data_IF_351929003653
#
_entry.id   IF_351929003653
#
_cell.length_a   1.000
_cell.length_b   1.000
_cell.length_c   1.000
_cell.angle_alpha   90.00
_cell.angle_beta   90.00
_cell.angle_gamma   90.00
#
_symmetry.space_group_name_H-M   'P 1'
#
loop_
_entity.id
_entity.type
_entity.pdbx_description
1 polymer ?
#
# COMPACT_ATOMS: atom_id res chain seq x y z
N UNK A 1 -14.15 18.50 5.67
CA UNK A 1 -13.52 17.32 4.84
C UNK A 1 -14.34 15.91 5.41
N UNK A 2 -15.17 14.77 5.00
CA UNK A 2 -15.51 13.44 5.57
C UNK A 2 -14.62 13.04 5.37
N UNK A 3 -13.89 11.87 6.78
CA UNK A 3 -13.14 11.45 6.99
C UNK A 3 -13.36 9.89 5.92
N UNK A 4 -12.28 9.43 5.09
CA UNK A 4 -12.81 8.10 4.34
C UNK A 4 -13.16 7.00 4.97
N UNK A 5 -13.20 6.93 6.55
CA UNK A 5 -14.36 5.60 6.70
C UNK A 5 -15.54 6.05 7.18
N UNK A 6 -15.75 7.07 6.99
CA UNK A 6 -16.88 7.70 6.91
C UNK A 6 -18.07 7.64 5.86
N UNK A 7 -16.83 8.32 4.54
CA UNK A 7 -17.73 8.18 3.68
C UNK A 7 -18.02 6.72 3.17
N UNK A 8 -17.03 5.48 3.59
CA UNK A 8 -16.99 4.15 3.23
C UNK A 8 -18.69 3.65 3.66
N UNK A 9 -18.65 3.98 5.04
CA UNK A 9 -19.84 3.75 5.69
C UNK A 9 -21.29 4.27 5.41
N UNK A 10 -21.15 5.56 4.64
CA UNK A 10 -22.31 6.47 4.12
C UNK A 10 -22.45 6.41 2.84
N UNK A 11 -21.63 6.42 1.76
CA UNK A 11 -21.95 6.28 0.73
C UNK A 11 -21.76 5.29 -0.14
N UNK A 12 -20.57 4.18 0.15
CA UNK A 12 -20.07 3.34 -0.23
C UNK A 12 -20.53 2.13 -0.20
N UNK A 13 -21.12 1.60 1.06
CA UNK A 13 -21.88 0.71 1.01
C UNK A 13 -23.19 0.49 0.88
N UNK A 14 -23.67 1.77 0.38
CA UNK A 14 -25.39 1.69 0.10
C UNK A 14 -25.08 1.40 -1.54
N UNK A 15 -23.72 2.20 -2.60
CA UNK A 15 -24.08 1.59 -3.74
C UNK A 15 -23.46 0.31 -4.15
N UNK A 16 -22.28 -0.14 -3.26
CA UNK A 16 -22.39 -1.35 -3.48
C UNK A 16 -23.23 -2.73 -3.23
N UNK A 17 -23.96 -2.40 -2.23
CA UNK A 17 -25.76 -2.93 -2.21
C UNK A 17 -26.31 -2.94 -3.72
N UNK A 18 -26.63 -1.94 -3.93
CA UNK A 18 -27.57 -1.59 -4.75
C UNK A 18 -26.99 -2.44 -6.16
N UNK A 19 -25.19 -2.53 -6.11
CA UNK A 19 -24.74 -2.86 -7.56
C UNK A 19 -24.66 -4.57 -7.66
N UNK A 20 -24.40 -5.39 -6.58
CA UNK A 20 -24.08 -6.61 -6.40
C UNK A 20 -25.11 -7.17 -5.72
N UNK A 21 -26.26 -6.51 -4.70
CA UNK A 21 -27.63 -7.47 -4.26
C UNK A 21 -27.01 -7.58 -3.02
N UNK A 22 -26.21 -6.92 -2.64
CA UNK A 22 -25.94 -7.69 -1.05
C UNK A 22 -27.18 -7.30 0.22
N UNK A 23 -27.76 -8.55 0.39
CA UNK A 23 -28.31 -8.39 2.06
C UNK A 23 -28.36 -7.82 2.96
N UNK A 24 -27.23 -7.59 3.50
CA UNK A 24 -26.54 -7.30 4.77
C UNK A 24 -25.41 -6.00 4.58
N UNK A 25 -24.72 -4.86 5.32
CA UNK A 25 -24.47 -3.83 5.30
C UNK A 25 -22.78 -5.05 5.76
N UNK A 26 -22.76 -5.71 6.28
CA UNK A 26 -21.76 -6.25 6.52
C UNK A 26 -21.11 -7.22 5.14
N UNK A 27 -22.04 -7.85 4.66
CA UNK A 27 -21.41 -8.40 3.68
C UNK A 27 -20.91 -7.56 2.46
N UNK A 28 -20.34 -6.62 2.29
CA UNK A 28 -19.94 -5.64 1.06
C UNK A 28 -18.60 -5.44 1.27
N UNK A 29 -17.95 -5.15 0.22
CA UNK A 29 -16.42 -5.47 0.68
C UNK A 29 -15.80 -4.16 1.39
N UNK A 30 -14.89 -4.28 2.14
CA UNK A 30 -13.91 -3.36 2.81
C UNK A 30 -12.73 -3.32 2.69
N UNK A 31 -11.64 -2.42 3.30
CA UNK A 31 -10.51 -2.68 3.30
C UNK A 31 -10.06 -3.59 4.30
N UNK A 32 -9.36 -4.43 4.64
CA UNK A 32 -8.84 -5.32 5.73
C UNK A 32 -6.89 -4.77 6.28
N UNK A 33 -6.38 -4.19 5.41
CA UNK A 33 -4.93 -3.96 5.72
C UNK A 33 -4.31 -3.55 4.62
N UNK A 34 -3.17 -2.61 4.88
CA UNK A 34 -2.59 -1.68 4.11
C UNK A 34 -1.48 -2.43 4.46
N UNK A 35 -0.53 -2.64 3.62
CA UNK A 35 0.86 -3.82 4.06
C UNK A 35 1.90 -2.57 2.82
N UNK A 36 2.75 -1.81 3.75
CA UNK A 36 4.15 -1.09 3.10
C UNK A 36 5.34 -1.92 3.20
N UNK A 37 5.88 -2.43 1.93
CA UNK A 37 7.07 -3.18 1.95
C UNK A 37 7.98 -2.46 1.57
N UNK A 38 9.78 -2.74 1.64
CA UNK A 38 10.54 -2.14 0.87
C UNK A 38 11.47 -3.50 0.88
N UNK A 39 12.03 -3.82 -0.13
CA UNK A 39 12.95 -4.50 -0.12
C UNK A 39 14.37 -4.39 -0.61
N UNK A 40 15.38 -4.41 0.07
CA UNK A 40 17.04 -3.95 0.05
C UNK A 40 18.02 -5.20 -0.08
N UNK A 41 17.74 -6.23 -0.69
CA UNK A 41 18.34 -7.19 -0.60
C UNK A 41 19.79 -7.43 -1.00
N UNK A 42 20.52 -6.48 -1.92
CA UNK A 42 21.14 -5.75 -2.38
C UNK A 42 22.42 -4.95 -1.17
N UNK A 43 21.07 -4.31 -0.08
CA UNK A 43 21.83 -3.37 0.62
C UNK A 43 22.13 -4.15 2.42
N UNK A 44 22.34 -5.45 2.15
CA UNK A 44 22.15 -5.99 3.41
C UNK A 44 23.00 -5.87 4.13
N UNK A 45 24.54 -5.66 4.08
CA UNK A 45 25.52 -5.52 5.08
C UNK A 45 25.81 -4.00 5.36
N UNK A 46 24.75 -3.10 4.51
CA UNK A 46 24.82 -1.71 5.30
C UNK A 46 23.88 -0.95 6.24
N UNK A 47 24.46 -1.18 7.68
CA UNK A 47 23.30 -1.19 8.37
C UNK A 47 22.61 0.33 9.00
N UNK A 48 23.33 1.38 7.98
CA UNK A 48 22.77 2.33 8.12
C UNK A 48 21.43 3.11 7.22
N UNK A 49 22.06 2.03 6.16
CA UNK A 49 20.98 2.02 5.05
C UNK A 49 19.59 1.54 5.65
N UNK A 50 20.04 0.74 6.23
CA UNK A 50 18.47 -0.59 7.04
C UNK A 50 17.66 0.46 7.54
N UNK A 51 18.91 1.36 8.58
CA UNK A 51 18.31 2.33 9.56
C UNK A 51 17.51 3.65 9.29
N UNK A 52 17.84 3.88 7.94
CA UNK A 52 17.50 4.72 7.50
C UNK A 52 16.29 4.57 7.08
N UNK A 53 15.96 3.40 6.37
CA UNK A 53 14.55 2.92 5.88
C UNK A 53 13.17 2.39 6.96
N UNK A 54 13.95 2.48 8.24
CA UNK A 54 13.44 1.89 9.30
C UNK A 54 12.46 3.80 9.54
N UNK A 55 13.38 4.29 9.60
CA UNK A 55 12.75 5.36 9.71
C UNK A 55 12.23 6.58 9.22
N UNK A 56 12.60 6.26 7.68
CA UNK A 56 11.43 6.56 6.96
C UNK A 56 9.99 6.09 6.70
N UNK A 57 9.83 4.74 6.76
CA UNK A 57 8.97 4.06 7.03
C UNK A 57 8.34 4.51 7.82
N UNK A 58 8.77 4.87 9.28
CA UNK A 58 8.11 4.98 10.36
C UNK A 58 7.49 6.84 10.14
N UNK A 59 8.16 7.25 9.49
CA UNK A 59 7.77 8.86 9.18
C UNK A 59 6.48 8.75 8.48
N UNK A 60 6.27 7.82 7.51
CA UNK A 60 5.26 7.88 6.45
C UNK A 60 3.93 6.87 6.72
N UNK A 61 4.33 5.85 7.74
CA UNK A 61 2.89 5.22 8.62
C UNK A 61 3.16 5.45 9.93
N UNK A 62 3.51 6.13 10.68
CA UNK A 62 3.25 6.50 11.72
C UNK A 62 3.72 5.03 13.10
N UNK A 63 3.93 4.49 12.26
CA UNK A 63 4.42 3.03 13.13
C UNK A 63 5.48 1.94 12.81
N UNK A 64 5.91 1.87 13.93
CA UNK A 64 7.65 1.25 13.64
C UNK A 64 8.06 -0.22 12.58
N UNK A 65 8.32 -0.19 11.54
CA UNK A 65 8.17 -1.46 10.77
C UNK A 65 8.92 -2.79 11.46
N UNK A 66 8.56 -3.95 10.70
CA UNK A 66 9.15 -5.18 10.99
C UNK A 66 10.53 -5.72 10.00
N UNK A 67 11.30 -5.85 10.66
CA UNK A 67 12.38 -6.06 9.38
C UNK A 67 12.34 -8.01 9.50
N UNK A 68 12.31 -8.16 8.02
CA UNK A 68 12.24 -9.33 7.01
C UNK A 68 12.88 -9.98 7.02
N UNK A 69 13.29 -11.29 7.39
CA UNK A 69 14.40 -12.36 7.15
C UNK A 69 14.28 -12.76 5.77
N UNK A 70 15.24 -13.27 5.32
CA UNK A 70 15.21 -14.24 4.62
C UNK A 70 14.82 -16.33 4.82
N UNK A 71 14.13 -16.07 3.58
CA UNK A 71 13.63 -18.08 4.57
C UNK A 71 14.89 -19.04 3.48
N UNK A 72 15.33 -18.56 3.04
CA UNK A 72 16.59 -19.90 2.16
C UNK A 72 17.47 -18.88 1.97
N UNK A 73 18.50 -20.34 1.84
CA UNK A 73 19.93 -19.10 1.73
C UNK A 73 20.17 -19.22 -0.29
N UNK A 74 20.31 -18.74 -0.81
CA UNK A 74 20.45 -18.50 -2.06
C UNK A 74 22.32 -18.32 -2.65
N UNK A 75 22.89 -18.90 -2.99
CA UNK A 75 23.83 -18.64 -3.40
C UNK A 75 24.37 -17.55 -4.03
N UNK A 76 23.50 -17.57 -5.52
CA UNK A 76 24.02 -16.26 -6.36
C UNK A 76 23.78 -14.79 -5.83
N UNK A 77 22.48 -14.51 -5.37
CA UNK A 77 22.10 -13.20 -4.37
C UNK A 77 23.35 -13.39 -2.99
N UNK A 78 24.26 -14.20 -2.75
CA UNK A 78 24.83 -14.23 -1.44
C UNK A 78 23.76 -14.00 -0.18
N UNK A 79 23.25 -14.39 -0.36
CA UNK A 79 21.99 -14.88 0.85
C UNK A 79 22.13 -15.72 1.61
N UNK A 80 22.53 -15.85 3.07
CA UNK A 80 21.64 -16.37 4.14
C UNK A 80 20.43 -16.83 4.70
N UNK A 81 20.24 -17.93 5.01
CA UNK A 81 18.91 -18.16 5.91
C UNK A 81 18.89 -16.83 7.45
N UNK A 82 18.00 -16.17 7.69
CA UNK A 82 17.24 -15.57 9.04
C UNK A 82 18.61 -13.95 8.57
N UNK A 83 19.01 -13.58 7.06
CA UNK A 83 19.41 -12.40 6.91
C UNK A 83 18.66 -11.49 6.70
N UNK A 84 18.75 -10.34 7.32
CA UNK A 84 17.22 -9.11 6.83
C UNK A 84 17.67 -8.55 5.96
N UNK A 85 16.77 -8.75 4.82
CA UNK A 85 16.54 -8.58 3.47
C UNK A 85 15.21 -7.43 3.08
N UNK A 86 14.64 -6.90 3.96
CA UNK A 86 13.20 -6.01 3.39
C UNK A 86 12.95 -5.11 5.14
N UNK A 87 12.22 -4.66 5.01
CA UNK A 87 11.20 -4.22 5.89
C UNK A 87 9.72 -3.90 5.60
N UNK A 88 8.73 -4.31 6.36
CA UNK A 88 6.96 -4.08 6.45
C UNK A 88 6.35 -3.83 7.63
N UNK A 89 5.43 -2.75 7.05
CA UNK A 89 4.70 -2.07 7.90
C UNK A 89 3.21 -2.94 7.26
N UNK A 90 2.31 -2.92 8.77
CA UNK A 90 0.93 -3.73 8.37
C UNK A 90 0.15 -2.68 9.26
N UNK A 91 -1.01 -2.22 8.42
CA UNK A 91 -1.87 -0.83 8.97
C UNK A 91 -2.70 -1.48 8.97
N UNK A 92 -3.73 -1.66 10.14
CA UNK A 92 -5.08 -1.79 10.08
C UNK A 92 -6.23 -0.85 10.80
N UNK A 93 -7.23 -0.60 10.75
CA UNK A 93 -8.28 -0.10 11.25
C UNK A 93 -8.11 1.26 10.78
N UNK A 94 -8.35 2.80 11.84
CA UNK A 94 -8.13 3.83 11.67
C UNK A 94 -6.95 4.39 11.04
N UNK A 95 -5.77 3.89 11.45
CA UNK A 95 -4.60 4.08 10.46
C UNK A 95 -4.67 3.97 9.25
N UNK A 96 -4.93 2.52 8.85
CA UNK A 96 -5.35 2.02 7.19
C UNK A 96 -5.49 3.19 6.85
N UNK A 97 -7.33 3.21 6.85
CA UNK A 97 -8.01 4.36 6.09
C UNK A 97 -7.49 5.86 6.12
N UNK A 98 -6.60 6.45 7.51
CA UNK A 98 -5.95 7.55 7.55
C UNK A 98 -4.80 7.33 6.30
N UNK A 99 -4.45 6.70 6.35
CA UNK A 99 -3.11 6.12 5.08
C UNK A 99 -3.72 6.58 3.77
N UNK A 100 -4.58 5.22 3.82
CA UNK A 100 -5.46 4.91 1.74
C UNK A 100 -6.00 6.44 2.00
N UNK A 101 -6.45 7.50 2.38
CA UNK A 101 -6.93 8.77 2.39
C UNK A 101 -5.46 9.43 1.71
N UNK A 102 -4.34 9.72 2.43
CA UNK A 102 -3.50 9.97 1.91
C UNK A 102 -2.65 9.82 1.06
N UNK A 103 -2.88 8.32 0.81
CA UNK A 103 -2.39 8.01 -0.55
C UNK A 103 -3.41 8.42 -1.98
N UNK A 104 -4.41 8.20 -1.70
CA UNK A 104 -5.66 9.09 -2.59
C UNK A 104 -4.92 10.84 -2.78
N UNK A 105 -5.25 11.33 -2.19
CA UNK A 105 -5.18 13.14 -1.76
C UNK A 105 -3.65 13.36 -2.16
N UNK A 106 -3.48 13.30 -1.62
CA UNK A 106 -1.95 13.39 -1.70
C UNK A 106 -0.75 12.75 -2.61
N UNK A 107 -0.34 11.87 -2.19
CA UNK A 107 0.88 10.54 -2.90
C UNK A 107 0.39 10.72 -4.14
N UNK A 108 -0.46 9.91 -4.21
CA UNK A 108 -0.34 9.64 -6.40
C UNK A 108 -0.45 10.96 -7.01
N UNK A 109 -1.15 12.13 -6.69
CA UNK A 109 -0.75 12.88 -7.68
C UNK A 109 0.83 13.80 -7.16
N UNK A 110 1.68 13.49 -6.57
CA UNK A 110 2.70 13.64 -6.45
C UNK A 110 3.26 12.67 -7.03
N UNK A 111 3.65 11.59 -7.30
CA UNK A 111 4.40 10.54 -7.91
C UNK A 111 4.18 11.55 -9.39
N UNK A 112 5.96 11.29 -10.25
CA UNK A 112 6.39 11.84 -11.76
C UNK A 112 5.83 11.14 -12.41
N UNK A 113 5.07 11.78 -13.01
CA UNK A 113 4.49 10.70 -14.67
C UNK A 113 3.23 10.81 -14.56
N UNK A 114 2.71 10.05 -13.31
CA UNK A 114 1.71 9.36 -12.60
C UNK A 114 0.75 9.47 -13.85
N UNK A 115 0.21 8.02 -14.44
CA UNK A 115 -0.45 8.33 -15.68
C UNK A 115 -1.68 7.45 -15.54
N UNK A 116 -2.10 7.19 -13.77
CA UNK A 116 -3.11 6.12 -12.97
C UNK A 116 -2.83 4.68 -12.73
N UNK A 117 -3.39 3.73 -11.95
CA UNK A 117 -2.88 2.60 -11.68
C UNK A 117 -4.14 1.71 -12.91
N UNK A 118 -3.12 0.50 -13.54
CA UNK A 118 -3.60 0.07 -14.23
C UNK A 118 -4.88 -0.79 -12.93
N UNK A 119 -5.77 -1.35 -14.19
CA UNK A 119 -6.84 -2.24 -13.37
C UNK A 119 -6.71 -3.84 -13.28
N UNK A 120 -5.22 -4.14 -14.08
CA UNK A 120 -4.34 -5.68 -14.00
C UNK A 120 -3.81 -5.36 -12.47
N UNK A 121 -3.29 -4.66 -11.74
CA UNK A 121 -3.12 -4.82 -10.31
C UNK A 121 -4.16 -4.65 -9.32
N UNK A 122 -5.39 -4.96 -9.42
CA UNK A 122 -5.89 -5.46 -9.12
C UNK A 122 -6.26 -7.00 -9.18
N UNK A 123 -5.69 -7.89 -7.90
CA UNK A 123 -5.97 -9.24 -8.42
C UNK A 123 -7.21 -10.02 -8.40
N UNK A 124 -7.36 -11.74 -8.69
CA UNK A 124 -8.70 -11.85 -8.46
C UNK A 124 -9.34 -12.16 -7.13
N UNK A 125 -9.00 -11.60 -6.31
CA UNK A 125 -9.35 -11.85 -4.96
C UNK A 125 -9.58 -10.27 -4.52
N UNK A 126 -9.53 -9.06 -5.64
CA UNK A 126 -9.86 -7.97 -5.35
C UNK A 126 -9.28 -7.01 -4.41
N UNK A 127 -7.41 -7.88 -4.36
CA UNK A 127 -6.47 -6.55 -3.64
C UNK A 127 -6.07 -5.83 -4.42
N UNK A 128 -5.82 -4.79 -3.93
CA UNK A 128 -4.69 -3.91 -5.14
C UNK A 128 -3.05 -4.18 -4.39
N UNK A 129 -2.17 -3.98 -5.65
CA UNK A 129 -0.90 -3.85 -5.33
C UNK A 129 -0.19 -2.91 -6.14
N UNK A 130 0.73 -1.87 -5.56
CA UNK A 130 0.87 -0.59 -6.05
C UNK A 130 2.70 -0.54 -6.24
N UNK A 131 3.38 -0.43 -6.88
CA UNK A 131 4.66 -0.38 -6.58
C UNK A 131 5.32 0.98 -7.17
N UNK A 132 5.83 2.12 -6.01
CA UNK A 132 6.65 2.96 -6.18
C UNK A 132 7.80 3.19 -6.85
N UNK A 133 8.08 3.39 -7.18
CA UNK A 133 9.70 3.73 -7.83
C UNK A 133 10.78 4.76 -6.53
N UNK A 134 9.89 5.44 -6.41
CA UNK A 134 10.45 6.51 -5.94
C UNK A 134 9.63 7.07 -4.25
N UNK A 135 10.52 6.94 -3.00
CA UNK A 135 9.65 7.49 -1.70
C UNK A 135 9.27 8.62 -1.73
N UNK A 136 9.71 9.63 -2.56
CA UNK A 136 10.17 10.88 -2.25
C UNK A 136 8.56 11.37 -2.52
N UNK A 137 7.92 10.47 -3.22
CA UNK A 137 6.01 10.95 -3.58
C UNK A 137 5.53 11.26 -2.20
N UNK A 138 5.72 11.08 -1.12
CA UNK A 138 5.43 10.79 0.27
C UNK A 138 6.02 12.20 0.85
N UNK A 139 4.41 13.33 1.52
CA UNK A 139 5.39 14.51 1.86
C UNK A 139 6.02 14.71 3.20
N UNK A 140 6.30 13.29 4.06
CA UNK A 140 6.84 13.11 5.21
C UNK A 140 8.33 13.16 5.04
N UNK A 141 8.79 12.77 3.44
CA UNK A 141 10.34 12.91 3.18
C UNK A 141 11.01 14.85 2.94
N UNK A 142 11.88 14.72 3.67
CA UNK A 142 12.17 16.03 2.65
C UNK A 142 13.10 15.75 1.52
N UNK A 143 13.38 16.69 1.09
CA UNK A 143 14.19 16.78 -0.28
C UNK A 143 15.68 16.53 -0.24
N UNK A 144 16.17 16.31 1.42
CA UNK A 144 17.55 15.79 1.20
C UNK A 144 17.72 14.54 1.60
N UNK A 145 16.73 13.58 1.56
CA UNK A 145 16.73 12.08 1.60
C UNK A 145 17.27 12.15 -0.20
N UNK A 146 17.13 12.90 -0.88
CA UNK A 146 17.00 12.41 -2.66
C UNK A 146 18.15 11.20 -2.67
N UNK A 147 19.30 10.99 -1.60
CA UNK A 147 20.80 10.53 -2.51
C UNK A 147 20.55 8.74 -2.15
N UNK A 148 19.98 8.43 -1.38
CA UNK A 148 19.48 7.07 -1.27
C UNK A 148 17.97 6.93 -1.81
N UNK A 149 17.20 6.92 -2.96
CA UNK A 149 16.13 7.06 -3.67
C UNK A 149 16.19 5.36 -3.83
N UNK A 150 15.33 4.88 -2.68
CA UNK A 150 14.65 3.35 -3.53
C UNK A 150 13.12 3.06 -3.52
N UNK A 151 12.96 2.24 -4.08
CA UNK A 151 11.29 1.62 -4.48
C UNK A 151 10.50 1.05 -3.35
N UNK A 152 9.26 1.44 -3.22
CA UNK A 152 8.41 0.44 -2.27
C UNK A 152 7.00 -0.29 -2.73
N UNK A 153 7.14 -1.10 -2.38
CA UNK A 153 5.58 -1.32 -2.81
C UNK A 153 4.32 -1.42 -1.52
N UNK A 154 3.02 -0.94 -2.01
CA UNK A 154 2.01 -0.78 -1.50
C UNK A 154 0.70 -2.23 -1.99
N UNK A 155 0.56 -3.17 -1.07
CA UNK A 155 -0.55 -3.63 -0.90
C UNK A 155 -1.73 -3.49 -0.13
N UNK A 156 -2.95 -3.16 -0.60
CA UNK A 156 -3.81 -3.32 -0.17
C UNK A 156 -5.06 -4.30 -0.18
N UNK A 157 -5.04 -4.94 0.83
CA UNK A 157 -6.09 -6.24 0.96
C UNK A 157 -7.53 -5.88 1.40
N UNK A 158 -8.31 -6.42 0.64
CA UNK A 158 -9.62 -6.35 0.32
C UNK A 158 -10.56 -7.50 1.10
N UNK A 159 -11.48 -7.52 1.62
CA UNK A 159 -12.62 -8.80 2.04
C UNK A 159 -13.11 -8.69 0.28
N UNK A 160 -13.06 -8.45 -0.50
CA UNK A 160 -13.99 -8.76 -1.43
C UNK A 160 -13.64 -10.21 -1.99
N UNK A 161 -14.55 -10.82 -3.02
CA UNK A 161 -14.37 -12.45 -3.38
C UNK A 161 -14.10 -12.58 -4.67
N UNK A 162 -14.17 -11.05 -5.39
CA UNK A 162 -13.77 -11.45 -6.80
C UNK A 162 -13.31 -10.07 -7.11
N UNK A 163 -12.62 -9.88 -8.19
CA UNK A 163 -12.07 -9.23 -8.93
C UNK A 163 -12.72 -7.56 -8.93
N UNK A 164 -14.66 -7.70 -9.46
CA UNK A 164 -15.19 -6.97 -10.06
C UNK A 164 -15.53 -5.70 -9.07
N UNK A 165 -15.69 -7.09 -7.96
CA UNK A 165 -16.07 -6.24 -6.11
C UNK A 165 -15.04 -5.58 -5.83
N UNK A 166 -13.42 -6.34 -5.92
CA UNK A 166 -11.94 -4.98 -5.73
C UNK A 166 -12.29 -3.74 -6.48
N UNK A 167 -12.34 -3.73 -7.96
CA UNK A 167 -12.54 -2.80 -8.91
C UNK A 167 -13.45 -1.85 -8.43
N UNK A 168 -14.58 -2.31 -8.21
CA UNK A 168 -15.83 -1.24 -7.78
C UNK A 168 -15.45 -0.02 -6.72
N UNK A 169 -15.08 -1.42 -5.59
CA UNK A 169 -14.71 -0.94 -3.90
C UNK A 169 -13.80 0.03 -4.85
N UNK A 170 -12.79 0.52 -4.92
CA UNK A 170 -11.73 0.70 -5.70
C UNK A 170 -12.06 2.58 -6.49
N UNK A 171 -12.93 2.11 -6.93
CA UNK A 171 -13.75 2.72 -7.96
C UNK A 171 -14.23 3.86 -7.26
N UNK A 172 -14.78 3.40 -6.49
CA UNK A 172 -15.81 4.34 -5.11
C UNK A 172 -14.83 4.52 -3.98
N UNK A 173 -13.79 4.56 -3.74
CA UNK A 173 -12.97 4.86 -2.70
C UNK A 173 -11.99 6.33 -3.69
N UNK A 174 -12.27 6.30 -4.77
CA UNK A 174 -11.55 7.62 -6.32
C UNK A 174 -10.04 7.18 -6.12
N UNK A 175 -9.92 5.93 -6.21
CA UNK A 175 -8.11 5.55 -6.56
C UNK A 175 -8.26 6.13 -7.94
N UNK A 176 -7.12 6.40 -8.41
CA UNK A 176 -6.76 6.86 -9.80
C UNK A 176 -6.76 5.75 -10.88
N UNK A 177 -7.62 5.00 -11.06
CA UNK A 177 -7.52 3.91 -11.77
C UNK A 177 -7.39 4.37 -12.77
N UNK A 178 -6.45 4.18 -14.23
CA UNK A 178 -6.42 4.17 -15.40
C UNK A 178 -7.99 3.64 -16.19
N UNK A 179 -8.29 3.94 -16.59
CA UNK A 179 -9.51 3.48 -17.66
C UNK A 179 -9.17 3.04 -18.78
N UNK A 180 -8.83 1.67 -19.17
CA UNK A 180 -8.60 0.66 -20.27
C UNK A 180 -9.51 1.42 -21.30
#
# INVERSE_FOLDING_TARGET
MMQLKEKYKKEIIPKMKEKFGYKNDLAAPKLEKAVVNVGFGKHVKEKEYVKHIQEILEKITGQKPILTKAKKSISPFKLRQGMIIGAKVTLRGNRMYDFVEKLINITFPRVRDFRGINEKSVDKTGNLSVGFKEHLAFPEIAVDDVENSYGLEICIATTAKSREEGLELFKLLKFPLKNS
#
